data_IF_437531576992
#
_entry.id   IF_437531576992
#
_cell.length_a   1.000
_cell.length_b   1.000
_cell.length_c   1.000
_cell.angle_alpha   90.00
_cell.angle_beta   90.00
_cell.angle_gamma   90.00
#
_symmetry.space_group_name_H-M   'P 1'
#
loop_
_entity.id
_entity.type
_entity.pdbx_description
1 polymer ?
#
# COMPACT_ATOMS: atom_id res chain seq x y z
N UNK A 1 12.55 -0.24 -32.18
CA UNK A 1 12.53 1.74 -32.37
C UNK A 1 11.24 1.13 -31.29
N UNK A 2 10.27 0.72 -31.19
CA UNK A 2 8.93 0.10 -30.90
C UNK A 2 9.55 -0.06 -29.43
N UNK A 3 9.86 -1.13 -29.26
CA UNK A 3 10.12 -1.99 -28.33
C UNK A 3 10.83 -1.41 -26.96
N UNK A 4 12.05 -0.27 -27.61
CA UNK A 4 12.60 0.71 -27.11
C UNK A 4 11.83 1.64 -26.22
N UNK A 5 10.98 2.19 -27.21
CA UNK A 5 9.99 2.96 -26.57
C UNK A 5 8.88 2.55 -25.20
N UNK A 6 8.41 1.59 -25.56
CA UNK A 6 7.64 0.73 -24.58
C UNK A 6 7.90 0.50 -23.79
N UNK A 7 9.60 0.02 -23.14
CA UNK A 7 10.41 -0.40 -22.40
C UNK A 7 10.54 1.23 -21.58
N UNK A 8 10.89 2.38 -22.33
CA UNK A 8 10.89 3.48 -21.59
C UNK A 8 9.62 4.26 -20.85
N UNK A 9 8.64 3.75 -21.70
CA UNK A 9 7.51 4.52 -20.98
C UNK A 9 6.94 3.04 -19.77
N UNK A 10 7.20 2.37 -20.16
CA UNK A 10 7.00 1.13 -18.69
C UNK A 10 8.13 1.52 -17.51
N UNK A 11 9.34 2.00 -17.51
CA UNK A 11 9.96 2.32 -16.96
C UNK A 11 9.08 3.97 -15.90
N UNK A 12 9.14 5.21 -16.66
CA UNK A 12 8.24 5.85 -16.42
C UNK A 12 7.03 5.42 -15.19
N UNK A 13 5.81 4.79 -15.82
CA UNK A 13 5.22 4.51 -15.57
C UNK A 13 5.91 3.73 -13.80
N UNK A 14 6.47 2.96 -13.64
CA UNK A 14 6.94 2.51 -12.35
C UNK A 14 7.32 3.35 -11.53
N UNK A 15 8.41 4.44 -11.90
CA UNK A 15 8.78 5.37 -11.06
C UNK A 15 7.53 6.33 -10.81
N UNK A 16 6.78 7.17 -11.28
CA UNK A 16 5.97 7.39 -11.10
C UNK A 16 5.20 6.80 -10.23
N UNK A 17 4.76 5.39 -10.26
CA UNK A 17 3.93 4.87 -9.00
C UNK A 17 4.73 4.52 -7.67
N UNK A 18 6.19 4.86 -7.85
CA UNK A 18 7.16 4.38 -6.59
C UNK A 18 7.26 5.68 -6.18
N UNK A 19 6.91 7.01 -7.11
CA UNK A 19 6.70 8.08 -6.28
C UNK A 19 5.38 8.84 -5.86
N UNK A 20 4.65 8.53 -5.96
CA UNK A 20 3.43 8.67 -5.84
C UNK A 20 3.44 8.62 -4.07
N UNK A 21 3.53 6.94 -4.10
CA UNK A 21 3.34 5.90 -2.94
C UNK A 21 4.06 6.85 -2.23
N UNK A 22 5.28 6.66 -2.58
CA UNK A 22 6.26 7.68 -1.29
C UNK A 22 6.07 9.22 -0.92
N UNK A 23 5.49 9.89 -1.85
CA UNK A 23 5.49 11.29 -1.62
C UNK A 23 3.74 11.29 -0.76
N UNK A 24 3.19 10.61 -1.59
CA UNK A 24 1.53 10.77 -0.60
C UNK A 24 1.68 9.82 1.10
N UNK A 25 2.31 9.04 1.33
CA UNK A 25 2.64 8.59 2.11
C UNK A 25 3.52 9.91 3.21
N UNK A 26 4.04 9.90 2.66
CA UNK A 26 5.41 11.37 3.50
C UNK A 26 4.29 12.85 3.83
N UNK A 27 2.81 12.84 2.97
CA UNK A 27 1.69 13.61 3.35
C UNK A 27 1.29 13.39 4.48
N UNK A 28 0.88 11.97 4.18
CA UNK A 28 -0.58 11.31 5.25
C UNK A 28 0.45 11.10 6.71
N UNK A 29 1.97 11.25 6.54
CA UNK A 29 2.77 10.90 7.85
C UNK A 29 2.33 12.04 8.73
N UNK A 30 3.09 13.69 7.35
CA UNK A 30 3.02 14.72 8.27
C UNK A 30 1.64 15.07 8.52
N UNK A 31 0.86 14.71 8.05
CA UNK A 31 -0.70 15.18 8.40
C UNK A 31 -1.20 14.22 9.44
N UNK A 32 -0.36 13.35 9.87
CA UNK A 32 -0.81 12.20 11.14
C UNK A 32 -0.58 13.29 11.92
N UNK A 33 0.78 13.65 12.14
CA UNK A 33 1.68 14.59 13.17
C UNK A 33 1.34 15.90 13.83
N UNK A 34 1.08 16.67 12.43
CA UNK A 34 0.14 17.56 12.86
C UNK A 34 -1.56 17.63 13.32
N UNK A 35 -2.35 16.61 12.86
CA UNK A 35 -3.68 16.99 12.86
C UNK A 35 -3.96 15.61 13.67
N UNK A 36 -3.77 14.60 14.20
CA UNK A 36 -4.07 13.32 15.08
C UNK A 36 -3.00 12.87 16.00
N UNK A 37 -2.23 13.58 16.67
CA UNK A 37 -0.85 13.13 17.71
C UNK A 37 -0.24 11.84 17.25
N UNK A 38 0.06 12.15 15.48
CA UNK A 38 0.90 10.84 15.04
C UNK A 38 0.24 9.27 14.75
N UNK A 39 -0.90 9.05 14.75
CA UNK A 39 -1.66 8.37 15.00
C UNK A 39 -1.75 7.52 13.16
N UNK A 40 -1.58 6.45 12.70
CA UNK A 40 -2.15 5.46 11.80
C UNK A 40 -3.48 5.72 11.53
N UNK A 41 -3.40 6.39 9.92
CA UNK A 41 -5.30 6.36 9.42
C UNK A 41 -5.25 5.44 7.94
N UNK A 42 -5.71 4.50 8.42
CA UNK A 42 -5.84 3.71 6.94
C UNK A 42 -6.61 4.05 6.06
N UNK A 43 -7.54 5.30 6.52
CA UNK A 43 -8.50 6.01 5.15
C UNK A 43 -7.59 6.09 4.39
N UNK A 44 -6.28 6.69 4.20
CA UNK A 44 -5.74 7.42 3.78
C UNK A 44 -4.55 6.51 3.42
N UNK A 45 -4.38 5.54 3.32
CA UNK A 45 -3.53 4.01 2.70
C UNK A 45 -4.63 3.54 1.56
N UNK A 46 -5.88 3.80 1.83
CA UNK A 46 -6.77 3.50 1.04
C UNK A 46 -6.73 4.03 -0.17
N UNK A 47 -7.01 5.73 0.15
CA UNK A 47 -6.95 6.69 -0.86
C UNK A 47 -5.71 6.84 -1.51
N UNK A 48 -4.18 6.47 -1.09
CA UNK A 48 -3.24 6.18 -1.56
C UNK A 48 -3.36 5.02 -2.62
N UNK A 49 -3.41 4.03 -1.84
CA UNK A 49 -3.58 2.58 -2.88
C UNK A 49 -4.10 2.63 -3.79
N UNK A 50 -5.86 3.22 -3.86
CA UNK A 50 -6.73 3.61 -5.28
C UNK A 50 -5.34 4.62 -6.37
N UNK A 51 -5.14 5.45 -5.70
CA UNK A 51 -4.57 6.64 -6.68
C UNK A 51 -3.46 5.21 -7.36
N UNK A 52 -2.51 4.86 -6.73
CA UNK A 52 -1.64 3.69 -7.07
C UNK A 52 -2.53 3.56 -8.10
N UNK A 53 -2.99 2.09 -7.90
CA UNK A 53 -3.46 1.10 -8.48
C UNK A 53 -3.98 1.98 -10.15
N UNK A 54 -4.42 2.87 -9.68
CA UNK A 54 -5.54 3.86 -10.91
C UNK A 54 -3.30 4.17 -12.38
N UNK A 55 -2.69 4.60 -11.29
CA UNK A 55 -1.51 5.10 -12.09
C UNK A 55 -1.21 3.58 -12.70
N UNK A 56 -0.87 2.61 -11.88
CA UNK A 56 -0.37 1.28 -12.29
C UNK A 56 -1.13 0.63 -13.37
N UNK A 57 -2.95 0.74 -13.53
CA UNK A 57 -3.69 0.21 -14.47
C UNK A 57 -3.99 0.49 -15.47
N UNK A 58 -3.81 1.83 -15.37
CA UNK A 58 -3.96 2.73 -16.44
C UNK A 58 -2.50 3.07 -17.41
N UNK A 59 -1.36 2.55 -16.65
CA UNK A 59 -0.21 2.71 -17.11
C UNK A 59 0.29 1.45 -18.22
N UNK A 60 -0.50 0.06 -17.61
CA UNK A 60 -0.54 -1.20 -17.60
C UNK A 60 -1.34 -1.18 -19.28
N UNK A 61 -2.42 -0.41 -19.40
CA UNK A 61 -3.55 -0.67 -20.30
C UNK A 61 -2.98 0.31 -21.29
N UNK A 62 -2.47 1.53 -21.47
CA UNK A 62 -1.18 1.96 -22.62
C UNK A 62 -0.67 1.31 -23.12
N UNK A 63 0.07 0.12 -22.52
CA UNK A 63 0.96 -0.90 -23.02
C UNK A 63 0.92 -2.32 -22.94
N UNK A 64 -0.16 -2.15 -23.93
CA UNK A 64 -0.85 -3.81 -24.53
C UNK A 64 -0.31 -4.99 -24.69
N UNK A 65 0.97 -5.18 -24.74
CA UNK A 65 2.08 -5.98 -24.59
C UNK A 65 2.42 -6.35 -23.25
N UNK A 66 2.33 -5.27 -22.33
CA UNK A 66 2.76 -5.38 -21.02
C UNK A 66 1.52 -6.11 -20.23
N UNK A 67 0.24 -5.71 -20.68
CA UNK A 67 -1.00 -5.96 -20.11
C UNK A 67 -0.85 -7.46 -20.60
N UNK A 68 -0.85 -7.93 -21.62
CA UNK A 68 -1.39 -9.04 -22.08
C UNK A 68 -0.42 -10.09 -21.38
N UNK A 69 0.58 -9.50 -21.26
CA UNK A 69 1.72 -10.55 -20.77
C UNK A 69 1.73 -10.83 -19.16
N UNK A 70 0.79 -9.88 -18.39
CA UNK A 70 0.83 -10.19 -17.33
C UNK A 70 -0.76 -10.75 -17.21
N UNK A 71 -1.52 -10.66 -18.18
CA UNK A 71 -3.05 -11.14 -18.11
C UNK A 71 -2.65 -12.90 -18.22
N UNK A 72 -2.08 -13.25 -19.36
CA UNK A 72 -1.19 -14.27 -19.71
C UNK A 72 -0.69 -14.88 -18.92
N UNK A 73 0.23 -14.27 -17.77
CA UNK A 73 0.88 -15.17 -16.65
C UNK A 73 0.13 -15.36 -15.63
N UNK A 74 -1.51 -14.55 -15.35
CA UNK A 74 -2.18 -14.63 -14.60
C UNK A 74 -3.05 -16.24 -14.82
N UNK A 75 -3.46 -15.86 -16.20
CA UNK A 75 -4.25 -17.07 -16.73
C UNK A 75 -3.35 -18.56 -16.70
N UNK A 76 -2.00 -18.33 -16.80
CA UNK A 76 -1.78 -19.80 -16.43
C UNK A 76 -1.47 -20.05 -15.39
N UNK A 77 -1.99 -19.53 -14.50
CA UNK A 77 -2.09 -20.08 -12.90
C UNK A 77 -3.04 -20.69 -12.73
N UNK A 78 -3.05 -22.09 -11.86
CA UNK A 78 -4.16 -22.70 -10.79
C UNK A 78 -4.94 -21.64 -10.65
N UNK A 79 -6.40 -22.20 -10.18
CA UNK A 79 -7.42 -21.81 -9.29
C UNK A 79 -6.56 -21.15 -7.82
N UNK A 80 -5.98 -22.25 -7.33
CA UNK A 80 -5.24 -22.47 -6.04
C UNK A 80 -4.38 -21.12 -5.97
N UNK A 81 -3.33 -20.92 -7.15
CA UNK A 81 -2.57 -19.94 -7.26
C UNK A 81 -3.15 -18.46 -7.16
N UNK A 82 -4.29 -18.47 -8.22
CA UNK A 82 -5.27 -17.11 -8.16
C UNK A 82 -5.40 -16.37 -6.84
N UNK A 83 -6.25 -17.56 -6.50
CA UNK A 83 -6.81 -17.59 -4.63
C UNK A 83 -5.38 -17.23 -3.80
N UNK A 84 -4.47 -17.53 -3.84
CA UNK A 84 -3.06 -17.37 -3.09
C UNK A 84 -2.48 -15.95 -3.02
N UNK A 85 -2.36 -15.57 -4.75
CA UNK A 85 -2.16 -14.34 -4.63
C UNK A 85 -3.33 -13.05 -4.29
N UNK A 86 -4.86 -13.12 -4.14
CA UNK A 86 -5.31 -12.16 -3.88
C UNK A 86 -5.51 -12.42 -2.03
N UNK A 87 -5.25 -13.57 -1.61
CA UNK A 87 -5.18 -13.91 -0.14
C UNK A 87 -3.88 -13.32 0.83
N UNK A 88 -2.69 -13.51 0.14
CA UNK A 88 -1.69 -12.94 0.38
C UNK A 88 -2.07 -11.80 0.69
N UNK A 89 -2.05 -10.23 0.13
CA UNK A 89 -1.31 -9.15 0.34
C UNK A 89 -2.73 -9.05 1.41
N UNK A 90 -3.57 -9.51 1.71
CA UNK A 90 -4.44 -9.31 2.90
C UNK A 90 -4.24 -9.83 4.27
N UNK A 91 -3.34 -11.31 3.68
CA UNK A 91 -2.56 -11.57 5.18
C UNK A 91 -1.49 -10.43 5.98
N UNK A 92 -0.96 -9.99 4.60
CA UNK A 92 0.57 -9.61 5.57
C UNK A 92 -0.26 -8.11 5.70
N UNK A 93 -1.40 -7.81 5.03
CA UNK A 93 -1.80 -6.19 5.76
C UNK A 93 -2.02 -6.78 7.19
N UNK A 94 -3.32 -7.89 7.72
CA UNK A 94 -3.26 -7.67 9.10
C UNK A 94 -1.35 -8.05 9.66
N UNK A 95 -0.66 -9.02 9.42
CA UNK A 95 0.79 -9.07 9.94
C UNK A 95 1.37 -7.19 9.81
N UNK A 96 1.25 -6.49 9.15
CA UNK A 96 1.12 -4.89 9.75
C UNK A 96 0.64 -4.52 10.63
N UNK A 97 -0.57 -4.85 10.63
CA UNK A 97 -1.41 -3.62 11.71
C UNK A 97 -0.71 -4.85 13.44
N UNK A 98 -0.81 -6.00 13.08
CA UNK A 98 -0.23 -6.80 14.23
C UNK A 98 1.39 -5.96 14.78
N UNK A 99 1.85 -5.94 13.95
CA UNK A 99 2.94 -5.48 14.12
C UNK A 99 3.20 -3.34 15.03
N UNK A 100 2.17 -3.24 13.93
CA UNK A 100 1.68 -2.06 14.44
C UNK A 100 1.40 -1.92 15.56
N UNK A 101 0.12 -2.25 16.13
CA UNK A 101 -0.62 -2.42 17.61
C UNK A 101 0.70 -2.58 18.33
N UNK A 102 1.53 -3.81 18.13
CA UNK A 102 2.77 -4.61 18.97
C UNK A 102 3.44 -3.02 19.26
N UNK A 103 4.37 -2.22 18.87
CA UNK A 103 4.93 -1.34 18.34
C UNK A 103 4.53 -0.39 19.15
N UNK A 104 3.42 -0.15 19.02
CA UNK A 104 2.85 1.04 19.91
C UNK A 104 2.41 0.86 21.73
N UNK A 105 2.40 -0.51 21.68
CA UNK A 105 2.68 -0.85 23.07
C UNK A 105 4.43 -1.19 23.26
N UNK A 106 4.85 -1.15 23.05
CA UNK A 106 6.32 -1.11 23.26
C UNK A 106 7.00 0.09 24.20
N UNK A 107 6.10 0.92 24.21
CA UNK A 107 6.57 1.95 25.41
C UNK A 107 5.92 1.61 26.78
N UNK A 108 4.60 1.29 26.52
CA UNK A 108 3.99 0.76 27.79
C UNK A 108 4.32 -0.37 28.26
N UNK A 109 5.07 -1.06 27.41
CA UNK A 109 6.06 -2.75 28.06
C UNK A 109 7.10 -2.09 28.88
N UNK A 110 7.64 -1.13 28.40
CA UNK A 110 9.02 -0.54 29.02
C UNK A 110 8.38 0.06 30.34
N UNK A 111 7.74 0.80 30.26
CA UNK A 111 7.42 1.65 31.21
C UNK A 111 6.68 0.85 32.74
N UNK A 112 5.79 -0.52 31.86
CA UNK A 112 5.83 -1.59 33.16
C UNK A 112 7.14 -1.99 33.64
N UNK A 113 7.88 -2.37 32.72
CA UNK A 113 9.09 -3.12 33.07
C UNK A 113 9.88 -2.42 33.88
N UNK A 114 10.25 -1.30 33.94
CA UNK A 114 11.18 -0.48 34.31
C UNK A 114 10.33 -0.10 35.95
N UNK A 115 8.84 -0.51 36.26
CA UNK A 115 8.40 -0.09 37.35
C UNK A 115 8.74 -1.80 38.05
N UNK A 116 8.84 -2.29 37.54
CA UNK A 116 9.03 -4.04 38.00
C UNK A 116 10.23 -4.28 38.03
N UNK A 117 11.04 -3.62 37.36
CA UNK A 117 12.71 -4.05 37.89
C UNK A 117 13.31 -2.91 39.34
N UNK A 118 12.43 -1.78 39.40
CA UNK A 118 12.45 -0.66 40.09
C UNK A 118 13.88 -0.12 39.70
N UNK A 119 14.25 -0.12 38.71
CA UNK A 119 14.95 1.02 38.20
C UNK A 119 15.04 2.63 38.29
N UNK A 120 16.10 3.60 38.80
CA UNK A 120 15.93 4.79 38.52
C UNK A 120 14.83 5.54 37.68
N UNK A 121 13.98 6.45 37.96
CA UNK A 121 13.25 7.41 37.80
C UNK A 121 14.38 8.09 37.05
N UNK A 122 15.23 7.71 36.11
CA UNK A 122 16.16 9.07 35.59
C UNK A 122 15.84 10.16 35.30
N UNK A 123 16.23 11.23 35.29
CA UNK A 123 16.18 12.95 35.78
C UNK A 123 15.21 13.54 34.25
N UNK A 124 14.69 14.67 34.89
CA UNK A 124 13.57 14.73 33.84
C UNK A 124 14.15 15.25 32.63
N UNK A 125 15.50 15.46 32.33
CA UNK A 125 15.92 15.68 30.63
C UNK A 125 16.02 14.57 30.16
N UNK A 126 16.08 13.19 30.72
CA UNK A 126 16.19 11.88 29.92
C UNK A 126 14.87 11.24 29.93
N UNK A 127 14.16 11.52 30.72
CA UNK A 127 12.30 11.69 30.16
C UNK A 127 11.93 12.47 28.83
N UNK A 128 12.35 13.55 28.69
CA UNK A 128 11.76 14.48 27.65
C UNK A 128 13.04 13.80 26.27
N UNK A 129 14.16 13.42 26.52
CA UNK A 129 14.66 12.78 25.18
C UNK A 129 13.92 11.55 25.21
N UNK A 130 13.72 10.52 26.04
CA UNK A 130 13.03 9.39 25.34
C UNK A 130 11.93 9.69 24.90
N UNK A 131 10.63 10.65 25.28
CA UNK A 131 9.63 11.33 24.67
C UNK A 131 9.41 11.27 23.40
N UNK A 132 11.26 12.43 22.70
CA UNK A 132 11.39 13.06 21.90
C UNK A 132 11.79 11.56 20.93
N UNK A 133 12.08 11.24 21.20
CA UNK A 133 12.93 9.44 20.36
C UNK A 133 11.56 8.55 20.18
N UNK A 134 10.97 8.42 21.04
CA UNK A 134 9.75 7.56 21.08
C UNK A 134 8.62 8.10 19.79
N UNK A 135 8.29 9.38 19.73
CA UNK A 135 7.72 10.52 18.48
C UNK A 135 8.45 10.42 17.86
N UNK A 136 9.23 10.06 17.64
CA UNK A 136 10.17 10.02 16.40
C UNK A 136 10.45 8.82 15.69
N UNK A 137 10.31 7.92 16.17
CA UNK A 137 10.83 6.10 15.96
C UNK A 137 9.07 6.07 15.31
N UNK A 138 7.54 6.62 16.05
CA UNK A 138 6.67 6.18 15.69
C UNK A 138 6.39 6.85 14.20
N UNK A 139 7.20 7.87 13.93
CA UNK A 139 6.51 9.15 12.96
C UNK A 139 7.06 7.96 11.85
N UNK A 140 8.70 7.60 12.25
CA UNK A 140 8.97 7.00 10.98
C UNK A 140 8.37 5.32 10.47
N UNK A 141 7.99 4.93 11.76
CA UNK A 141 6.90 3.75 11.62
C UNK A 141 5.34 3.99 10.92
N UNK A 142 5.38 4.83 11.19
CA UNK A 142 4.20 5.30 10.64
C UNK A 142 4.16 5.51 9.13
N UNK A 143 5.31 6.37 8.48
CA UNK A 143 5.94 6.61 7.09
C UNK A 143 5.67 4.85 6.54
N UNK A 144 6.54 3.91 7.57
CA UNK A 144 6.29 2.81 6.57
C UNK A 144 5.49 2.33 6.86
N UNK A 145 4.50 2.13 7.63
CA UNK A 145 3.04 1.50 7.59
C UNK A 145 2.31 1.96 6.11
N UNK A 146 2.19 3.65 6.22
CA UNK A 146 1.62 3.98 4.96
C UNK A 146 2.10 3.52 3.42
N UNK A 147 3.23 3.15 3.44
CA UNK A 147 4.32 3.18 2.22
C UNK A 147 3.83 1.38 1.96
N UNK A 148 3.53 0.58 3.51
CA UNK A 148 3.57 -0.90 3.01
C UNK A 148 2.06 -1.13 2.69
N UNK A 149 1.26 -0.55 3.26
CA UNK A 149 -0.12 -0.61 3.40
C UNK A 149 -0.64 -0.49 1.95
N UNK A 150 -0.33 1.02 1.86
CA UNK A 150 -0.83 1.46 0.66
C UNK A 150 -0.41 0.43 -0.94
N UNK A 151 1.15 0.11 -0.87
CA UNK A 151 1.06 -0.78 -1.82
C UNK A 151 0.94 -2.34 -1.74
N UNK A 152 -0.01 -2.78 -0.65
CA UNK A 152 -0.65 -4.03 -0.68
C UNK A 152 -1.87 -3.53 -1.24
N UNK A 153 -2.61 -2.52 -0.92
CA UNK A 153 -4.14 -2.07 -1.34
C UNK A 153 -3.41 -2.06 -2.87
N UNK A 154 -3.01 -1.07 -3.63
CA UNK A 154 -2.60 -1.50 -4.80
C UNK A 154 -2.28 -2.66 -5.86
N UNK A 155 -1.50 -3.30 -5.53
CA UNK A 155 -1.30 -4.80 -5.98
C UNK A 155 -2.77 -5.52 -5.44
N UNK A 156 -3.35 -5.37 -4.59
CA UNK A 156 -4.74 -6.12 -4.50
C UNK A 156 -5.44 -5.84 -5.64
N UNK A 157 -5.96 -4.61 -5.46
CA UNK A 157 -6.71 -3.88 -6.84
C UNK A 157 -5.94 -4.22 -7.90
N UNK A 158 -4.82 -3.97 -8.28
CA UNK A 158 -4.27 -4.46 -9.73
C UNK A 158 -4.26 -5.78 -10.00
N UNK A 159 -4.45 -6.61 -9.26
CA UNK A 159 -4.69 -7.92 -9.31
C UNK A 159 -6.38 -8.77 -9.99
N UNK A 160 -6.62 -8.19 -8.99
CA UNK A 160 -8.92 -7.70 -9.32
C UNK A 160 -9.06 -7.30 -10.16
N UNK A 161 -8.56 -6.23 -10.74
CA UNK A 161 -8.70 -5.43 -12.27
C UNK A 161 -8.08 -6.86 -13.45
N UNK A 162 -6.88 -7.12 -13.22
CA UNK A 162 -6.77 -8.14 -14.41
C UNK A 162 -7.30 -9.20 -14.15
N UNK A 163 -7.61 -9.84 -13.46
CA UNK A 163 -8.23 -11.09 -13.14
C UNK A 163 -10.30 -11.15 -13.94
N UNK A 164 -10.45 -10.00 -13.24
CA UNK A 164 -12.11 -9.54 -13.61
C UNK A 164 -11.96 -8.32 -14.93
N UNK A 165 -11.08 -8.61 -15.84
CA UNK A 165 -11.12 -7.43 -16.80
C UNK A 165 -12.06 -7.92 -17.89
N UNK A 166 -11.83 -9.32 -18.52
CA UNK A 166 -12.27 -9.74 -19.36
C UNK A 166 -13.84 -9.92 -19.41
N UNK A 167 -14.06 -10.09 -17.86
CA UNK A 167 -15.84 -10.04 -17.85
C UNK A 167 -16.58 -8.79 -17.55
N UNK A 168 -15.45 -7.85 -17.09
CA UNK A 168 -15.99 -6.28 -17.05
C UNK A 168 -16.04 -5.66 -18.77
N UNK A 169 -14.87 -6.38 -19.79
CA UNK A 169 -15.01 -5.57 -21.01
C UNK A 169 -16.22 -6.51 -21.61
N UNK A 170 -16.23 -7.73 -21.49
CA UNK A 170 -17.33 -8.38 -22.06
C UNK A 170 -18.78 -7.79 -21.83
N UNK A 171 -19.30 -7.35 -20.57
CA UNK A 171 -20.31 -6.54 -20.42
C UNK A 171 -20.46 -5.16 -20.54
N UNK A 172 -19.56 -4.86 -20.88
CA UNK A 172 -20.04 -3.29 -21.66
C UNK A 172 -19.59 -3.43 -23.02
N UNK A 173 -19.23 -3.98 -24.19
CA UNK A 173 -19.55 -4.89 -25.20
C UNK A 173 -21.27 -4.82 -25.42
N UNK A 174 -21.67 -5.38 -24.80
CA UNK A 174 -22.92 -6.00 -24.69
C UNK A 174 -23.56 -5.02 -24.62
N UNK A 175 -23.51 -4.01 -24.03
CA UNK A 175 -24.17 -2.67 -23.49
C UNK A 175 -24.39 -1.83 -24.68
N UNK A 176 -22.89 -1.88 -25.44
CA UNK A 176 -22.79 -1.30 -26.30
C UNK A 176 -23.25 -1.59 -28.10
N UNK A 177 -23.62 -2.96 -27.64
CA UNK A 177 -24.37 -3.60 -28.82
C UNK A 177 -26.28 -3.28 -29.06
N UNK A 178 -26.70 -3.17 -27.59
CA UNK A 178 -27.62 -3.07 -27.63
C UNK A 178 -28.42 -1.94 -27.36
N UNK A 179 -27.62 -0.23 -27.69
CA UNK A 179 -28.05 0.78 -28.13
C UNK A 179 -27.34 1.00 -29.09
N UNK A 180 -26.66 0.22 -30.21
CA UNK A 180 -27.14 0.26 -31.33
C UNK A 180 -27.89 -0.55 -32.62
N UNK A 181 -28.67 -1.18 -31.60
CA UNK A 181 -30.33 -2.04 -32.43
C UNK A 181 -31.72 -1.77 -31.97
N UNK A 182 -31.41 -0.30 -31.25
CA UNK A 182 -32.46 0.23 -30.76
C UNK A 182 -33.14 1.38 -31.28
#
# INVERSE_FOLDING_TARGET
>A
MKEFLKSREFKKIKLHLGLSIYLLSLVATIKGAVNSGNTFQLLECLSIGVSAFLISFVGMFGNEKTFDDWKGLFNKKSKREKIFFLISPIVLSFLVFVFYYLFIKVPVFFEWLNKVLGLPQEDYLVINITDIFIYFVTLVWNFVCYIVTSMMISMELTFIGIIFFDRISEYYSQIGEKKIND
#
